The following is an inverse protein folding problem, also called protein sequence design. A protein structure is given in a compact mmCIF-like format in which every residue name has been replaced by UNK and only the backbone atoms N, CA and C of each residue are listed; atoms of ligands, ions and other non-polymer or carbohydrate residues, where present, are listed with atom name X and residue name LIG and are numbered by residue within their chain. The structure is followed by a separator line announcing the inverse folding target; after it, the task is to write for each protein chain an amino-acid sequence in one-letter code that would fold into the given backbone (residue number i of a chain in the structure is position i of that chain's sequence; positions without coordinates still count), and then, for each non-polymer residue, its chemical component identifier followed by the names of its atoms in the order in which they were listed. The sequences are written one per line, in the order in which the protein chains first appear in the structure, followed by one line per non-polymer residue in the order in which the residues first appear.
data_IF_962692682400
#
_entry.id   IF_962692682400
#
_cell.length_a   1.000
_cell.length_b   1.000
_cell.length_c   1.000
_cell.angle_alpha   90.00
_cell.angle_beta   90.00
_cell.angle_gamma   90.00
#
_symmetry.space_group_name_H-M   'P 1'
#
loop_
_entity.id
_entity.type
_entity.pdbx_description
1 polymer ?
#
# COMPACT_ATOMS: atom_id res chain seq x y z
N UNK A 1 -23.24 5.68 5.14
CA UNK A 1 -21.65 6.24 5.30
C UNK A 1 -21.91 6.94 7.29
N UNK A 2 -22.29 7.79 7.50
CA UNK A 2 -21.75 8.43 8.45
C UNK A 2 -22.81 7.75 9.43
N UNK A 3 -23.59 6.65 9.22
CA UNK A 3 -24.36 5.79 10.24
C UNK A 3 -23.32 4.70 10.56
N UNK A 4 -22.46 4.62 9.68
CA UNK A 4 -21.92 3.43 10.33
C UNK A 4 -20.57 3.89 11.06
N UNK A 5 -20.31 5.23 10.77
CA UNK A 5 -19.16 5.91 11.68
C UNK A 5 -19.67 6.10 12.83
N UNK A 6 -20.97 6.74 13.33
CA UNK A 6 -21.43 6.90 14.39
C UNK A 6 -21.98 5.65 15.06
N UNK A 7 -21.97 4.35 14.47
CA UNK A 7 -22.64 3.36 15.27
C UNK A 7 -24.27 3.41 14.75
N UNK A 8 -24.94 2.37 14.95
CA UNK A 8 -26.09 2.06 15.06
C UNK A 8 -26.70 1.14 16.16
N UNK A 9 -27.87 1.71 16.53
CA UNK A 9 -28.28 0.74 17.39
C UNK A 9 -28.91 -0.70 17.07
N UNK A 10 -29.49 -1.91 17.21
CA UNK A 10 -30.42 -2.64 16.92
C UNK A 10 -31.98 -2.06 15.94
N UNK A 11 -32.47 -1.23 16.82
CA UNK A 11 -33.60 -0.27 15.83
C UNK A 11 -33.15 0.84 14.95
N UNK A 12 -31.65 0.96 14.48
CA UNK A 12 -31.46 1.58 13.36
C UNK A 12 -31.12 3.01 13.82
N UNK A 13 -31.46 3.51 15.11
CA UNK A 13 -31.48 5.04 15.40
C UNK A 13 -30.03 5.26 15.54
N UNK A 14 -29.60 6.76 15.07
CA UNK A 14 -28.33 7.04 15.66
C UNK A 14 -27.71 6.92 16.87
N UNK A 15 -26.92 6.40 17.45
CA UNK A 15 -25.97 6.27 18.77
C UNK A 15 -24.84 7.05 18.69
N UNK A 16 -24.37 7.79 19.67
CA UNK A 16 -23.01 8.66 19.72
C UNK A 16 -21.91 7.51 19.25
N UNK A 17 -21.10 7.99 18.33
CA UNK A 17 -20.20 6.79 18.09
C UNK A 17 -19.28 6.57 19.28
N UNK A 18 -19.16 5.06 19.25
CA UNK A 18 -18.08 4.41 20.16
C UNK A 18 -16.91 3.80 19.69
N UNK A 19 -15.91 4.57 19.49
CA UNK A 19 -14.55 3.96 19.54
C UNK A 19 -14.68 3.30 20.21
N UNK A 20 -14.33 1.53 19.87
CA UNK A 20 -13.48 0.55 20.59
C UNK A 20 -11.96 0.91 20.68
N UNK A 21 -11.40 1.25 22.09
CA UNK A 21 -9.68 1.38 22.05
C UNK A 21 -9.22 0.27 21.45
N UNK A 22 -7.86 0.07 20.64
CA UNK A 22 -7.24 -0.78 20.71
C UNK A 22 -7.06 -1.37 21.34
N UNK A 23 -7.03 -1.65 22.66
CA UNK A 23 -5.91 -1.99 23.78
C UNK A 23 -7.58 -3.27 24.18
N UNK A 24 -9.24 -3.08 23.11
CA UNK A 24 -10.27 -3.82 23.45
C UNK A 24 -11.34 -2.72 24.44
N UNK A 25 -10.81 -2.05 24.82
CA UNK A 25 -11.71 -0.70 25.87
C UNK A 25 -12.78 0.14 24.74
N UNK A 26 -13.70 -0.08 24.82
CA UNK A 26 -14.77 1.10 23.93
C UNK A 26 -14.87 2.69 25.31
N UNK A 27 -14.77 4.08 23.86
CA UNK A 27 -14.95 4.56 24.62
C UNK A 27 -16.11 5.48 24.83
N UNK A 28 -16.41 5.71 26.51
CA UNK A 28 -17.23 5.68 27.10
C UNK A 28 -17.70 7.26 26.47
N UNK A 29 -17.59 7.74 25.84
CA UNK A 29 -17.64 9.11 25.26
C UNK A 29 -18.37 9.45 23.87
N UNK A 30 -19.09 9.97 23.07
CA UNK A 30 -19.27 10.17 21.68
C UNK A 30 -17.49 11.37 21.48
N UNK A 31 -17.00 10.61 20.16
CA UNK A 31 -16.03 12.16 20.11
C UNK A 31 -16.67 13.14 19.95
N UNK A 32 -16.12 13.85 20.55
CA UNK A 32 -16.35 15.41 20.38
C UNK A 32 -15.29 16.60 20.46
N UNK A 33 -13.92 15.84 20.41
CA UNK A 33 -13.54 16.68 19.75
C UNK A 33 -12.15 15.99 18.56
N UNK A 34 -11.91 16.54 17.83
CA UNK A 34 -10.84 15.74 16.65
C UNK A 34 -9.45 15.49 17.57
N UNK A 35 -9.05 16.23 18.49
CA UNK A 35 -7.64 15.66 19.40
C UNK A 35 -8.38 14.78 20.62
N UNK A 36 -8.46 13.05 20.18
CA UNK A 36 -8.84 12.53 21.09
C UNK A 36 -7.62 11.01 21.23
N UNK A 37 -7.92 10.22 21.74
CA UNK A 37 -6.96 8.99 22.01
C UNK A 37 -6.99 7.92 20.89
N UNK A 38 -8.03 8.23 19.58
CA UNK A 38 -7.90 7.88 18.58
C UNK A 38 -7.39 8.06 17.61
N UNK A 39 -6.55 9.22 17.29
CA UNK A 39 -6.24 9.74 16.53
C UNK A 39 -4.33 9.79 16.33
N UNK A 40 -4.27 9.44 15.09
CA UNK A 40 -3.31 8.69 14.35
C UNK A 40 -2.20 9.36 14.59
N UNK A 41 -2.16 10.84 14.07
CA UNK A 41 -1.38 12.19 14.22
C UNK A 41 -2.11 13.15 13.50
N UNK A 42 -1.91 14.23 14.33
CA UNK A 42 -2.45 15.24 13.72
C UNK A 42 -1.44 16.11 12.41
N UNK A 43 -1.61 15.48 11.20
CA UNK A 43 -1.24 16.59 9.70
C UNK A 43 -1.36 17.43 9.84
N UNK A 44 -2.80 17.69 9.70
CA UNK A 44 -3.25 19.19 9.91
C UNK A 44 -2.23 20.72 10.01
N UNK A 45 -2.02 20.56 11.59
CA UNK A 45 -0.97 21.37 11.93
C UNK A 45 0.41 21.07 11.39
N UNK A 46 0.59 20.12 10.48
CA UNK A 46 1.67 20.05 9.52
C UNK A 46 1.61 20.18 8.14
N UNK A 47 0.44 20.79 8.08
CA UNK A 47 -0.24 21.01 6.26
C UNK A 47 -0.04 19.96 5.49
N UNK A 48 -0.47 18.86 5.92
CA UNK A 48 -0.36 17.46 5.46
C UNK A 48 -1.77 16.80 5.35
N UNK A 49 -1.83 16.52 3.49
CA UNK A 49 -2.91 15.72 3.53
C UNK A 49 -2.35 13.91 3.78
N UNK A 50 -3.00 13.56 4.05
CA UNK A 50 -3.12 12.03 4.14
C UNK A 50 -4.27 10.96 3.05
N UNK A 51 -3.65 10.43 2.60
CA UNK A 51 -4.19 9.74 1.74
C UNK A 51 -3.68 7.91 1.94
N UNK A 52 -5.10 7.19 2.59
CA UNK A 52 -4.88 5.78 3.00
C UNK A 52 -4.53 5.11 1.85
N UNK A 53 -3.88 4.05 2.35
CA UNK A 53 -3.40 2.38 1.08
C UNK A 53 -4.15 1.50 1.54
N UNK A 54 -3.51 0.58 2.71
CA UNK A 54 -3.91 -0.57 3.04
C UNK A 54 -4.49 -0.19 4.94
N UNK A 55 -5.25 -1.01 5.61
CA UNK A 55 -4.85 -1.69 6.76
C UNK A 55 -5.10 -3.20 7.07
N UNK A 56 -4.13 -3.42 7.74
CA UNK A 56 -4.21 -4.72 8.97
C UNK A 56 -4.18 -5.11 10.26
N UNK A 57 -4.02 -6.02 10.28
CA UNK A 57 -3.64 -6.15 11.94
C UNK A 57 -2.50 -7.28 12.14
N UNK A 58 -1.85 -6.94 13.17
CA UNK A 58 -0.95 -7.88 13.85
C UNK A 58 -1.36 -9.10 14.36
N UNK A 59 -0.12 -9.70 14.77
CA UNK A 59 -0.35 -10.81 15.07
C UNK A 59 -1.25 -11.05 16.77
N UNK A 60 -1.47 -9.91 17.59
CA UNK A 60 -1.58 -9.73 18.59
C UNK A 60 -3.04 -8.87 18.45
N UNK A 61 -3.65 -8.35 17.40
CA UNK A 61 -5.02 -8.32 16.85
C UNK A 61 -4.59 -6.03 16.74
N UNK A 62 -3.61 -6.13 16.61
CA UNK A 62 -3.42 -4.13 16.76
C UNK A 62 -3.30 -3.90 15.40
N UNK A 63 -3.90 -2.59 14.98
CA UNK A 63 -4.04 -2.21 13.76
C UNK A 63 -2.57 -1.49 13.03
N UNK A 64 -2.51 -1.83 11.91
CA UNK A 64 -1.13 -1.19 11.35
C UNK A 64 -1.91 -0.61 10.04
N UNK A 65 -1.34 0.49 9.87
CA UNK A 65 -2.15 1.46 8.62
C UNK A 65 -1.43 1.97 7.82
N UNK A 66 -0.91 1.80 6.62
CA UNK A 66 -0.41 2.30 5.23
C UNK A 66 -0.80 3.32 4.66
N UNK A 67 0.12 4.58 4.55
CA UNK A 67 -0.84 5.65 4.55
C UNK A 67 0.55 6.56 3.37
N UNK A 68 0.23 7.57 2.30
CA UNK A 68 0.68 8.54 1.70
C UNK A 68 0.57 9.82 2.44
N UNK A 69 1.95 10.88 2.77
CA UNK A 69 1.13 12.04 3.14
C UNK A 69 2.08 12.33 1.86
N UNK A 70 1.40 14.27 2.19
CA UNK A 70 2.02 15.32 0.72
C UNK A 70 1.61 16.41 1.22
N UNK A 71 2.15 17.45 0.86
CA UNK A 71 1.71 18.81 0.89
C UNK A 71 0.22 19.52 0.56
N UNK A 72 -0.06 18.48 -0.55
CA UNK A 72 -1.53 18.99 -1.40
C UNK A 72 -2.03 17.99 -2.66
N UNK A 73 -2.44 18.15 -3.21
CA UNK A 73 -3.15 16.85 -3.80
C UNK A 73 -2.76 17.27 -5.63
N UNK A 74 -2.29 17.98 -6.04
CA UNK A 74 -1.94 18.05 -7.26
C UNK A 74 -1.30 17.36 -7.50
N UNK A 75 -0.60 17.37 -8.93
CA UNK A 75 0.75 16.53 -9.22
C UNK A 75 1.49 17.17 -9.38
N UNK A 76 2.68 16.74 -9.62
CA UNK A 76 4.09 17.36 -9.94
C UNK A 76 4.75 17.84 -8.59
N UNK A 77 5.76 18.30 -8.54
CA UNK A 77 7.32 18.11 -7.74
C UNK A 77 6.98 19.65 -6.43
N UNK A 78 5.59 20.65 -6.88
CA UNK A 78 5.05 21.55 -5.38
C UNK A 78 4.88 20.59 -4.22
N UNK A 79 4.25 19.76 -4.35
CA UNK A 79 3.55 18.46 -3.53
C UNK A 79 4.26 17.61 -2.74
N UNK A 80 5.66 17.39 -3.37
CA UNK A 80 6.58 16.89 -2.65
C UNK A 80 7.32 17.17 -1.38
N UNK A 81 7.65 16.26 -0.70
CA UNK A 81 7.73 14.72 -1.00
C UNK A 81 6.50 14.08 -0.54
N UNK A 82 6.06 12.66 -1.66
CA UNK A 82 5.02 12.05 -1.18
C UNK A 82 5.52 11.06 -0.09
N UNK A 83 5.05 10.80 0.84
CA UNK A 83 5.64 9.93 1.95
C UNK A 83 4.73 9.02 2.38
N UNK A 84 5.33 7.78 2.10
CA UNK A 84 4.90 6.49 2.70
C UNK A 84 5.23 6.00 3.90
N UNK A 85 3.56 6.12 5.01
CA UNK A 85 4.02 6.12 6.12
C UNK A 85 3.20 4.55 6.62
N UNK A 86 4.00 4.08 7.88
CA UNK A 86 3.55 3.11 8.63
C UNK A 86 2.94 3.83 10.08
N UNK A 87 1.88 3.57 10.51
CA UNK A 87 1.32 3.58 11.56
C UNK A 87 1.10 2.34 12.20
N UNK A 88 1.56 2.21 13.61
CA UNK A 88 1.31 0.45 14.38
C UNK A 88 0.88 1.31 15.32
N UNK A 89 -0.41 0.81 15.90
CA UNK A 89 -0.43 0.64 17.51
C UNK A 89 0.44 -0.13 18.46
N UNK A 90 0.96 0.04 18.83
CA UNK A 90 2.09 -0.24 20.06
C UNK A 90 2.35 0.15 21.10
N UNK A 91 2.02 -0.86 22.43
CA UNK A 91 2.10 -0.19 24.24
C UNK A 91 1.27 1.15 23.71
N UNK A 92 0.17 0.70 23.96
CA UNK A 92 -0.93 2.41 24.02
C UNK A 92 -0.54 3.54 23.30
N UNK A 93 0.15 3.55 22.04
CA UNK A 93 0.18 4.65 21.54
C UNK A 93 0.74 4.20 19.52
N UNK A 94 0.45 4.94 18.63
CA UNK A 94 0.71 5.36 17.84
C UNK A 94 2.26 5.38 17.48
N UNK A 95 2.78 4.43 16.89
CA UNK A 95 4.25 4.11 16.58
C UNK A 95 4.20 4.54 14.78
N UNK A 96 4.69 5.97 14.20
CA UNK A 96 4.80 6.07 13.34
C UNK A 96 6.33 6.03 12.45
N UNK A 97 6.28 5.40 11.31
CA UNK A 97 7.25 5.27 10.87
C UNK A 97 7.22 5.21 8.99
N UNK A 98 8.13 6.39 8.76
CA UNK A 98 8.43 6.41 7.07
C UNK A 98 9.18 5.20 6.56
N UNK A 99 8.67 5.09 5.08
CA UNK A 99 9.38 3.51 4.89
C UNK A 99 10.14 4.22 3.23
N UNK A 100 9.25 5.16 2.70
CA UNK A 100 10.07 5.38 1.68
C UNK A 100 8.99 6.61 1.00
N UNK A 101 9.88 7.39 -0.85
CA UNK A 101 8.75 8.45 -1.11
C UNK A 101 8.44 8.02 -2.36
N UNK A 102 7.68 8.63 -3.10
CA UNK A 102 7.11 8.17 -4.57
C UNK A 102 6.81 9.60 -4.58
N UNK A 103 6.21 9.87 -6.18
CA UNK A 103 6.23 10.98 -7.07
C UNK A 103 4.57 11.13 -7.19
N UNK A 104 3.65 10.28 -6.61
CA UNK A 104 2.36 10.50 -6.60
C UNK A 104 1.17 10.16 -5.42
N UNK A 105 0.21 10.76 -5.36
CA UNK A 105 -0.18 10.64 -4.16
C UNK A 105 -1.87 9.41 -3.90
N UNK A 106 -1.21 8.83 -5.50
CA UNK A 106 -2.78 7.46 -5.48
C UNK A 106 -2.05 6.51 -5.99
N UNK A 107 -0.59 6.33 -5.86
CA UNK A 107 0.35 5.16 -5.69
C UNK A 107 -0.18 4.20 -4.82
N UNK A 108 -0.50 3.28 -4.93
CA UNK A 108 -1.50 2.25 -4.35
C UNK A 108 -0.67 1.02 -4.15
N UNK A 109 -0.46 0.96 -3.11
CA UNK A 109 0.43 -0.28 -2.50
C UNK A 109 -0.23 -1.56 -1.21
N UNK A 110 -0.06 -2.62 -1.22
CA UNK A 110 -0.60 -3.21 -0.15
C UNK A 110 0.35 -4.26 0.80
N UNK A 111 0.06 -3.93 1.87
CA UNK A 111 0.53 -4.50 3.49
C UNK A 111 0.43 -6.20 3.44
N UNK A 112 1.35 -6.64 3.60
CA UNK A 112 1.31 -8.17 4.40
C UNK A 112 2.32 -7.91 5.88
N UNK A 113 1.35 -8.70 6.73
CA UNK A 113 1.76 -9.25 7.74
C UNK A 113 1.85 -10.31 8.04
N UNK A 114 3.46 -10.87 8.63
CA UNK A 114 3.24 -12.03 8.78
C UNK A 114 4.55 -12.38 10.17
N UNK A 115 3.86 -12.32 11.07
CA UNK A 115 4.75 -12.45 12.73
C UNK A 115 5.84 -11.24 12.52
N UNK A 116 6.64 -11.55 12.23
CA UNK A 116 7.61 -10.44 12.75
C UNK A 116 8.15 -9.86 10.89
N UNK A 117 7.91 -10.49 10.03
CA UNK A 117 7.97 -10.42 8.64
C UNK A 117 7.15 -9.60 7.78
N UNK A 118 7.15 -8.41 7.83
CA UNK A 118 6.36 -7.68 7.10
C UNK A 118 6.74 -7.18 5.93
N UNK A 119 5.93 -7.45 4.67
CA UNK A 119 5.84 -7.02 3.20
C UNK A 119 5.12 -6.04 2.78
N UNK A 120 5.71 -4.81 2.37
CA UNK A 120 4.61 -4.08 1.10
C UNK A 120 5.21 -3.93 -0.49
N UNK A 121 4.22 -4.49 -0.91
CA UNK A 121 4.61 -4.40 -2.75
C UNK A 121 3.68 -3.18 -3.01
N UNK A 122 4.43 -2.14 -3.82
CA UNK A 122 3.81 -0.77 -4.14
C UNK A 122 4.58 -0.41 -5.24
N UNK A 123 4.38 0.40 -5.83
CA UNK A 123 4.80 1.07 -6.94
C UNK A 123 5.51 2.46 -6.14
N UNK A 124 6.72 2.42 -5.67
CA UNK A 124 7.67 3.06 -5.20
C UNK A 124 8.73 3.98 -6.27
N UNK A 125 9.10 3.23 -7.38
CA UNK A 125 9.91 3.52 -7.81
C UNK A 125 9.27 4.36 -9.35
N UNK A 126 10.21 5.84 -9.56
CA UNK A 126 9.23 6.44 -10.84
C UNK A 126 9.44 5.72 -11.73
N UNK A 127 8.21 5.85 -12.71
CA UNK A 127 7.56 5.21 -13.80
C UNK A 127 8.14 6.04 -15.21
N UNK A 128 7.55 5.36 -16.33
CA UNK A 128 7.66 6.09 -17.63
C UNK A 128 6.48 7.27 -17.28
N UNK A 129 5.93 7.53 -16.73
CA UNK A 129 5.63 8.80 -16.54
C UNK A 129 5.34 9.46 -15.10
N UNK A 130 6.28 10.15 -14.69
CA UNK A 130 6.36 10.88 -13.27
C UNK A 130 4.94 11.37 -13.29
N UNK A 131 4.61 11.46 -11.67
CA UNK A 131 3.97 12.36 -11.33
C UNK A 131 2.52 12.16 -11.77
N UNK A 132 2.13 10.50 -12.52
CA UNK A 132 0.89 10.15 -12.49
C UNK A 132 1.12 8.85 -11.56
N UNK A 133 -0.49 8.38 -11.67
CA UNK A 133 -0.07 7.35 -10.91
C UNK A 133 0.38 5.97 -10.69
N UNK A 134 0.95 5.58 -9.75
CA UNK A 134 1.88 4.10 -10.57
C UNK A 134 3.24 4.58 -10.68
N UNK A 135 3.87 3.79 -10.89
CA UNK A 135 5.58 3.43 -11.47
C UNK A 135 6.16 2.45 -11.47
N UNK A 136 7.16 2.18 -10.62
CA UNK A 136 7.80 0.96 -11.40
C UNK A 136 7.60 0.47 -9.92
N UNK A 137 7.09 -1.05 -9.78
CA UNK A 137 6.77 -1.93 -8.79
C UNK A 137 8.12 -2.13 -7.60
N UNK A 138 8.17 -2.15 -6.48
CA UNK A 138 9.00 -2.50 -5.85
C UNK A 138 9.00 -3.31 -4.51
N UNK A 139 9.78 -4.14 -3.50
CA UNK A 139 9.14 -5.18 -2.33
C UNK A 139 9.92 -4.42 -1.25
N UNK A 140 8.96 -3.91 -0.40
CA UNK A 140 9.89 -3.43 0.63
C UNK A 140 9.61 -4.64 1.70
N UNK A 141 10.52 -4.66 2.55
CA UNK A 141 10.55 -5.39 3.76
C UNK A 141 11.16 -5.14 5.44
N UNK A 142 10.50 -5.48 6.14
CA UNK A 142 10.72 -5.03 7.88
C UNK A 142 10.81 -6.80 8.49
N UNK A 143 11.66 -6.98 9.35
CA UNK A 143 11.70 -8.42 9.95
C UNK A 143 11.72 -8.20 11.65
N UNK A 144 11.50 -6.54 12.01
CA UNK A 144 11.27 -6.12 12.98
C UNK A 144 9.79 -5.35 13.38
N UNK A 145 8.56 -5.98 12.94
CA UNK A 145 7.23 -5.63 12.78
C UNK A 145 7.29 -4.24 13.08
N UNK A 146 8.17 -3.59 11.30
CA UNK A 146 7.46 -2.65 10.88
C UNK A 146 8.30 -1.15 11.78
N UNK A 147 9.10 -1.59 12.68
CA UNK A 147 10.47 -0.91 12.71
C UNK A 147 11.24 -0.18 11.74
N UNK A 148 11.74 -1.20 11.27
CA UNK A 148 12.87 -0.39 10.23
C UNK A 148 12.39 -1.26 8.38
N UNK A 149 12.30 -0.41 7.58
CA UNK A 149 12.09 -1.30 6.48
C UNK A 149 13.16 -0.88 5.06
N UNK A 150 13.67 -2.26 4.63
CA UNK A 150 14.50 -2.00 3.42
C UNK A 150 13.74 -2.72 2.29
N UNK A 151 14.08 -1.94 1.39
CA UNK A 151 13.85 -2.33 -0.07
C UNK A 151 14.51 -3.52 -0.55
N UNK A 152 13.95 -4.99 -0.70
CA UNK A 152 14.41 -5.76 -0.79
C UNK A 152 14.86 -6.39 -2.27
N UNK A 153 14.03 -5.80 -3.23
CA UNK A 153 13.57 -6.69 -4.55
C UNK A 153 13.08 -5.11 -5.39
N UNK A 154 13.59 -4.55 -6.77
CA UNK A 154 12.53 -4.15 -7.67
C UNK A 154 12.17 -5.39 -8.53
N UNK A 155 10.42 -4.97 -8.60
CA UNK A 155 10.12 -6.23 -9.13
C UNK A 155 9.90 -5.87 -10.55
N UNK A 156 9.80 -4.51 -11.05
CA UNK A 156 9.96 -4.46 -12.25
C UNK A 156 10.35 -2.53 -12.80
N UNK A 157 10.84 -2.84 -14.07
CA UNK A 157 11.94 -1.81 -15.07
C UNK A 157 11.94 -2.02 -16.12
N UNK A 158 12.18 -0.57 -16.29
CA UNK A 158 11.89 -0.33 -18.22
C UNK A 158 10.23 -0.55 -18.00
N UNK A 159 9.47 -0.28 -17.39
CA UNK A 159 8.27 -0.70 -18.03
C UNK A 159 7.99 0.89 -19.30
N UNK A 160 6.60 0.40 -19.54
CA UNK A 160 6.35 0.94 -20.91
C UNK A 160 5.06 1.85 -20.71
N UNK A 161 4.73 1.65 -19.43
CA UNK A 161 3.36 2.35 -18.92
C UNK A 161 3.63 2.25 -17.11
N UNK A 162 3.15 3.26 -16.36
CA UNK A 162 3.67 2.96 -14.66
C UNK A 162 1.98 1.51 -14.32
N UNK A 163 3.38 0.78 -13.74
CA UNK A 163 2.13 -0.28 -12.94
C UNK A 163 1.75 0.84 -11.45
N UNK A 164 0.39 0.06 -11.38
CA UNK A 164 -0.47 0.64 -10.02
C UNK A 164 -1.18 -0.39 -9.19
N UNK A 165 -1.98 0.15 -8.22
CA UNK A 165 -3.28 -0.73 -7.52
C UNK A 165 -2.74 -2.37 -6.85
N UNK A 166 -1.40 -2.30 -6.74
CA UNK A 166 -1.30 -3.36 -6.33
C UNK A 166 -2.05 -3.86 -4.93
N UNK A 167 -2.77 -4.99 -4.80
CA UNK A 167 -3.66 -5.35 -4.28
C UNK A 167 -3.27 -6.91 -3.52
N UNK A 168 -3.37 -7.31 -1.97
CA UNK A 168 -3.51 -8.04 -1.72
C UNK A 168 -4.64 -8.77 -1.76
N UNK A 169 -4.42 -10.61 -2.44
CA UNK A 169 -6.01 -11.01 -2.82
C UNK A 169 -6.03 -11.62 -1.04
N UNK A 170 -7.34 -12.20 -0.98
CA UNK A 170 -7.76 -12.45 -0.09
C UNK A 170 -7.60 -13.97 0.64
N UNK A 171 -7.16 -14.42 1.74
CA UNK A 171 -5.79 -15.70 1.48
C UNK A 171 -5.30 -15.74 0.79
N UNK A 172 -4.22 -14.54 0.68
CA UNK A 172 -3.33 -15.00 -0.87
C UNK A 172 -2.21 -15.96 -0.51
N UNK A 173 -2.03 -17.02 -1.72
CA UNK A 173 -1.48 -18.21 -1.97
C UNK A 173 0.11 -17.27 -2.00
N UNK A 174 0.83 -18.56 -1.97
CA UNK A 174 2.19 -17.88 -1.86
C UNK A 174 2.91 -17.91 -3.33
N UNK A 175 2.82 -18.42 -4.34
CA UNK A 175 2.34 -18.28 -5.94
C UNK A 175 1.55 -17.02 -6.10
N UNK A 176 0.54 -16.95 -5.73
CA UNK A 176 -0.31 -15.42 -6.03
C UNK A 176 -0.63 -14.78 -5.43
N UNK A 177 -0.07 -14.21 -4.84
CA UNK A 177 0.41 -13.11 -3.63
C UNK A 177 0.20 -11.39 -3.89
N UNK A 178 0.71 -10.90 -4.49
CA UNK A 178 -0.07 -9.53 -5.00
C UNK A 178 0.16 -9.33 -6.51
N UNK A 179 -1.61 -8.64 -6.58
CA UNK A 179 -1.90 -8.49 -7.98
C UNK A 179 -1.82 -7.20 -8.35
N UNK A 180 -1.24 -6.63 -9.90
CA UNK A 180 -1.65 -5.33 -10.24
C UNK A 180 -2.19 -5.03 -11.84
N UNK A 181 -2.26 -3.99 -12.16
CA UNK A 181 -2.41 -3.47 -13.65
C UNK A 181 -1.15 -2.46 -13.97
N UNK A 182 -0.71 -2.77 -15.34
CA UNK A 182 -0.27 -1.39 -15.38
C UNK A 182 -1.35 -0.55 -16.32
N UNK A 183 -0.86 0.83 -16.52
CA UNK A 183 -1.42 1.76 -17.44
C UNK A 183 -1.09 3.47 -17.35
N UNK A 184 -1.77 3.65 -18.00
CA UNK A 184 -1.86 5.47 -18.08
C UNK A 184 -2.56 6.50 -17.74
N UNK A 185 -2.42 6.57 -15.98
CA UNK A 185 -3.25 7.10 -15.01
C UNK A 185 -4.41 8.54 -15.72
N UNK A 186 -4.04 8.97 -16.85
CA UNK A 186 -4.52 10.38 -17.13
C UNK A 186 -5.13 10.03 -18.60
N UNK A 187 -4.84 9.05 -19.04
CA UNK A 187 -5.77 9.29 -20.34
C UNK A 187 -5.70 7.89 -20.66
N UNK A 188 -6.88 6.91 -21.74
CA UNK A 188 -7.15 6.30 -22.14
C UNK A 188 -6.09 5.35 -22.69
N UNK A 189 -6.01 3.99 -22.17
CA UNK A 189 -4.54 2.97 -22.32
C UNK A 189 -5.11 1.76 -22.74
N UNK A 190 -4.33 1.08 -22.99
CA UNK A 190 -3.93 -0.82 -22.85
C UNK A 190 -3.56 -1.18 -21.39
N UNK A 191 -3.97 -1.85 -20.73
CA UNK A 191 -3.53 -2.08 -19.65
C UNK A 191 -3.55 -3.48 -19.86
N UNK A 192 -2.40 -3.99 -18.58
CA UNK A 192 -2.07 -5.08 -18.64
C UNK A 192 -2.32 -5.81 -16.98
N UNK A 193 -2.28 -7.47 -17.02
CA UNK A 193 -2.66 -7.21 -15.40
C UNK A 193 -1.22 -8.45 -15.05
N UNK A 194 -0.85 -8.23 -13.90
CA UNK A 194 0.42 -8.64 -13.40
C UNK A 194 0.23 -8.96 -12.25
N UNK A 195 0.43 -10.60 -11.75
CA UNK A 195 1.04 -11.06 -10.54
C UNK A 195 2.36 -11.37 -9.83
N UNK A 196 2.57 -11.10 -8.30
CA UNK A 196 3.52 -11.94 -8.21
C UNK A 196 3.58 -13.28 -7.49
N UNK A 197 4.68 -13.54 -6.97
CA UNK A 197 4.84 -14.84 -5.82
C UNK A 197 5.19 -13.98 -4.13
N UNK A 198 5.17 -14.84 -3.17
CA UNK A 198 5.45 -14.42 -2.45
C UNK A 198 7.11 -13.76 -2.26
N UNK A 199 8.41 -14.19 -3.04
CA UNK A 199 9.38 -14.12 -3.13
C UNK A 199 9.56 -12.79 -4.25
N UNK A 200 8.03 -12.16 -4.65
CA UNK A 200 8.44 -11.54 -5.59
C UNK A 200 9.01 -11.56 -7.35
N UNK A 201 8.69 -12.84 -8.09
CA UNK A 201 8.82 -13.21 -9.15
C UNK A 201 7.78 -12.51 -9.66
N UNK A 202 7.82 -11.97 -11.17
CA UNK A 202 6.60 -11.37 -11.20
C UNK A 202 6.45 -12.45 -12.34
N UNK A 203 4.75 -12.30 -12.71
CA UNK A 203 4.31 -12.48 -13.50
C UNK A 203 3.15 -12.05 -14.73
N UNK A 204 3.07 -12.15 -16.06
CA UNK A 204 2.03 -11.53 -16.77
C UNK A 204 0.98 -11.99 -16.95
N UNK A 205 -0.02 -11.22 -16.82
CA UNK A 205 -1.44 -12.56 -17.53
C UNK A 205 -2.12 -12.31 -18.53
N UNK A 206 -2.38 -13.78 -19.25
CA UNK A 206 -2.61 -13.10 -20.79
C UNK A 206 -4.03 -12.65 -21.18
N UNK A 207 -3.69 -11.56 -21.62
CA UNK A 207 -4.89 -10.62 -22.12
C UNK A 207 -6.60 -11.44 -22.61
N UNK A 208 -6.02 -12.27 -23.08
CA UNK A 208 -6.87 -13.05 -23.70
C UNK A 208 -7.14 -14.38 -23.51
N UNK A 209 -8.23 -15.07 -23.48
CA UNK A 209 -8.14 -16.27 -23.10
C UNK A 209 -9.05 -17.26 -24.14
N UNK A 210 -8.06 -17.86 -24.69
CA UNK A 210 -9.22 -18.85 -25.78
C UNK A 210 -9.22 -19.72 -25.39
N UNK A 211 -8.66 -20.58 -24.00
CA UNK A 211 -9.32 -21.56 -23.75
C UNK A 211 -9.52 -21.74 -22.03
N UNK A 212 -10.02 -23.09 -21.55
CA UNK A 212 -10.24 -22.57 -19.95
C UNK A 212 -8.81 -22.00 -18.67
N UNK A 213 -7.97 -22.57 -19.17
CA UNK A 213 -6.49 -22.60 -18.89
C UNK A 213 -5.45 -21.64 -19.49
N UNK A 214 -4.73 -20.98 -19.25
CA UNK A 214 -3.22 -20.14 -19.57
C UNK A 214 -2.64 -20.19 -18.85
N UNK A 215 -1.25 -19.94 -19.23
CA UNK A 215 0.02 -20.17 -18.28
C UNK A 215 0.18 -18.72 -18.46
N UNK A 216 0.39 -18.37 -16.95
CA UNK A 216 0.97 -16.77 -17.16
C UNK A 216 2.33 -16.58 -17.61
N UNK A 217 2.85 -15.49 -18.68
CA UNK A 217 4.52 -15.18 -19.09
C UNK A 217 5.08 -14.47 -17.77
N UNK A 218 6.25 -15.38 -17.16
CA UNK A 218 7.37 -14.79 -16.30
C UNK A 218 7.43 -13.28 -16.98
N UNK A 219 7.77 -12.52 -16.39
CA UNK A 219 8.40 -11.02 -16.53
C UNK A 219 9.50 -11.22 -15.67
N UNK A 220 10.88 -11.38 -17.02
CA UNK A 220 12.62 -11.53 -16.13
C UNK A 220 12.79 -10.13 -15.85
N UNK A 221 13.28 -9.87 -14.45
CA UNK A 221 14.05 -8.41 -14.39
C UNK A 221 15.08 -8.47 -15.11
N UNK A 222 15.48 -7.69 -16.20
CA UNK A 222 16.18 -7.20 -17.20
C UNK A 222 17.47 -8.36 -17.44
N UNK A 223 17.70 -8.78 -18.79
CA UNK A 223 18.58 -9.80 -19.30
C UNK A 223 19.81 -8.73 -19.13
N UNK A 224 19.58 -7.78 -18.96
CA UNK A 224 20.98 -6.67 -19.43
C UNK A 224 22.06 -6.90 -18.17
N UNK A 225 21.57 -7.42 -16.89
CA UNK A 225 22.62 -7.56 -15.52
C UNK A 225 22.80 -8.65 -15.76
N UNK A 226 23.03 -9.55 -16.52
CA UNK A 226 23.34 -11.17 -16.03
C UNK A 226 24.65 -11.34 -17.45
N UNK A 227 24.77 -10.17 -18.79
CA UNK A 227 25.50 -10.06 -19.77
C UNK A 227 26.99 -9.85 -19.40
N UNK A 228 26.70 -8.87 -18.52
CA UNK A 228 28.08 -8.36 -17.64
C UNK A 228 29.16 -8.96 -16.66
N UNK A 229 28.33 -10.27 -16.00
CA UNK A 229 28.87 -11.39 -15.13
C UNK A 229 29.93 -12.68 -15.98
N UNK A 230 29.05 -12.50 -17.49
CA UNK A 230 29.91 -13.56 -18.32
C UNK A 230 30.65 -13.39 -19.18
N UNK A 231 31.39 -12.10 -18.94
CA UNK A 231 32.50 -11.90 -19.26
C UNK A 231 33.71 -11.18 -18.41
N UNK A 232 33.76 -11.82 -17.53
CA UNK A 232 34.94 -11.39 -16.26
C UNK A 232 35.53 -13.10 -15.80
#
# INVERSE_FOLDING_TARGET
RERQLQGLSIDGLPVPAKIVSFDGQSLKLPLTSEINPALVHDYEKEALNVYLKDIRYDVQGRPVILYITSKGFESGPMNDPRTWTLAHWNSGKWRLRKITTSDNNYDMGSLYIDNSNWQIYGPTETGPQPYNPGGEMALWESRNNGETWKKTKQLTRHSKRNHTYARAPVNAHPDFYALWADGHGRQPSESNLYFCNRVGRVYLLPRRMSEQFAKPTPVEPDASANAIKANR
#
